data_IF_305079846618
#
_entry.id   IF_305079846618
#
_cell.length_a   1.000
_cell.length_b   1.000
_cell.length_c   1.000
_cell.angle_alpha   90.00
_cell.angle_beta   90.00
_cell.angle_gamma   90.00
#
_symmetry.space_group_name_H-M   'P 1'
#
loop_
_entity.id
_entity.type
_entity.pdbx_description
1 polymer ?
#
# COMPACT_ATOMS: atom_id res chain seq x y z
N UNK A 1 -9.97 45.66 2.29
CA UNK A 1 -9.83 44.75 2.07
C UNK A 1 -10.59 43.95 0.96
N UNK A 2 -10.69 45.02 -0.32
CA UNK A 2 -11.87 44.82 -1.47
C UNK A 2 -10.77 44.69 -2.83
N UNK A 3 -9.65 44.83 -2.48
CA UNK A 3 -8.63 44.57 -3.78
C UNK A 3 -7.73 43.47 -3.87
N UNK A 4 -7.86 42.77 -2.96
CA UNK A 4 -7.10 41.50 -3.06
C UNK A 4 -7.97 40.23 -3.60
N UNK A 5 -9.44 39.96 -3.17
CA UNK A 5 -10.10 38.93 -4.09
C UNK A 5 -9.97 39.01 -5.15
N UNK A 6 -9.75 40.36 -6.78
CA UNK A 6 -9.69 40.78 -7.56
C UNK A 6 -8.75 39.94 -8.21
N UNK A 7 -7.32 39.90 -8.06
CA UNK A 7 -6.36 38.89 -8.18
C UNK A 7 -5.90 37.74 -8.19
N UNK A 8 -7.06 36.82 -7.49
CA UNK A 8 -7.19 35.36 -7.36
C UNK A 8 -8.05 34.98 -8.33
N UNK A 9 -9.06 35.63 -9.28
CA UNK A 9 -10.02 35.40 -10.31
C UNK A 9 -9.00 35.03 -12.13
N UNK A 10 -7.85 35.20 -12.07
CA UNK A 10 -6.99 35.41 -13.13
C UNK A 10 -5.94 34.07 -13.40
N UNK A 11 -5.78 33.17 -12.10
CA UNK A 11 -4.87 32.23 -12.22
C UNK A 11 -5.22 31.07 -13.00
N UNK A 12 -6.56 31.03 -12.90
CA UNK A 12 -7.46 29.41 -12.73
C UNK A 12 -7.87 29.43 -13.78
N UNK A 13 -7.56 30.15 -15.40
CA UNK A 13 -7.95 29.95 -16.82
C UNK A 13 -6.82 29.74 -17.78
N UNK A 14 -5.78 28.61 -17.08
CA UNK A 14 -4.61 27.77 -17.80
C UNK A 14 -4.15 26.81 -17.47
N UNK A 15 -4.82 25.94 -17.25
CA UNK A 15 -3.98 24.62 -17.11
C UNK A 15 -5.10 23.38 -17.63
N UNK A 16 -5.62 23.74 -18.59
CA UNK A 16 -6.90 23.20 -19.13
C UNK A 16 -6.92 22.77 -20.64
N UNK A 17 -5.56 22.05 -20.77
CA UNK A 17 -4.91 21.99 -22.34
C UNK A 17 -3.89 20.99 -22.14
N UNK A 18 -3.52 19.57 -22.62
CA UNK A 18 -2.10 18.98 -22.75
C UNK A 18 -2.61 18.00 -21.47
N UNK A 19 -3.65 16.90 -22.04
CA UNK A 19 -3.29 15.49 -21.62
C UNK A 19 -3.86 14.48 -21.75
N UNK A 20 -4.43 14.35 -23.62
CA UNK A 20 -5.71 13.77 -23.76
C UNK A 20 -4.41 12.99 -25.18
N UNK A 21 -4.00 11.54 -24.95
CA UNK A 21 -3.01 10.83 -25.73
C UNK A 21 -3.63 9.58 -24.91
N UNK A 22 -4.25 8.34 -25.57
CA UNK A 22 -4.21 7.14 -25.89
C UNK A 22 -5.40 5.88 -25.03
N UNK A 23 -6.32 6.28 -25.15
CA UNK A 23 -7.02 5.00 -24.96
C UNK A 23 -8.41 4.74 -25.90
N UNK A 24 -7.77 4.33 -26.84
CA UNK A 24 -8.85 3.61 -27.65
C UNK A 24 -8.38 2.26 -28.36
N UNK A 25 -8.96 1.41 -26.93
CA UNK A 25 -9.04 -0.50 -27.88
C UNK A 25 -10.39 0.10 -28.44
N UNK A 26 -10.36 -0.98 -29.38
CA UNK A 26 -11.05 -2.00 -29.46
C UNK A 26 -12.44 -1.54 -30.52
N UNK A 27 -12.42 -2.29 -31.69
CA UNK A 27 -13.35 -2.84 -32.69
C UNK A 27 -13.79 -2.72 -33.63
N UNK A 28 -14.15 -3.26 -35.28
CA UNK A 28 -14.74 -4.78 -34.95
C UNK A 28 -14.46 -5.29 -36.29
N UNK A 29 -15.07 -6.79 -35.82
CA UNK A 29 -15.10 -8.02 -36.70
C UNK A 29 -15.95 -8.56 -38.14
N UNK A 30 -15.43 -8.07 -38.92
CA UNK A 30 -16.88 -8.88 -39.92
C UNK A 30 -17.87 -8.38 -40.90
N UNK A 31 -17.80 -8.28 -41.82
CA UNK A 31 -18.68 -9.45 -42.72
C UNK A 31 -18.85 -8.93 -44.35
N UNK A 32 -19.45 -9.97 -44.84
CA UNK A 32 -19.60 -9.98 -46.60
C UNK A 32 -18.12 -9.97 -47.78
N UNK A 33 -17.84 -10.94 -48.25
CA UNK A 33 -18.48 -11.52 -49.59
C UNK A 33 -18.85 -10.75 -50.83
N UNK A 34 -18.34 -10.77 -52.18
CA UNK A 34 -18.08 -11.60 -52.98
C UNK A 34 -17.18 -11.46 -53.90
N UNK A 35 -16.22 -12.44 -54.67
CA UNK A 35 -16.05 -12.66 -55.86
C UNK A 35 -15.26 -11.74 -56.59
N UNK A 36 -14.01 -12.06 -57.14
CA UNK A 36 -13.57 -12.18 -58.67
C UNK A 36 -12.03 -12.26 -58.95
N UNK A 37 -11.53 -13.38 -59.19
CA UNK A 37 -10.15 -13.16 -59.84
C UNK A 37 -9.98 -12.46 -60.89
N UNK A 38 -8.31 -11.89 -61.56
CA UNK A 38 -7.79 -13.51 -62.04
C UNK A 38 -6.12 -12.96 -61.42
N UNK A 39 -5.51 -14.05 -62.11
CA UNK A 39 -4.11 -14.43 -61.90
C UNK A 39 -2.63 -12.88 -62.49
N UNK A 40 -1.95 -12.94 -61.84
CA UNK A 40 -0.57 -12.77 -62.10
C UNK A 40 0.46 -12.52 -60.92
N UNK A 41 1.80 -13.67 -61.24
CA UNK A 41 2.84 -13.16 -60.99
C UNK A 41 3.47 -13.01 -59.89
N UNK A 42 3.72 -13.78 -58.83
CA UNK A 42 4.91 -13.69 -57.97
C UNK A 42 6.19 -13.71 -58.26
N UNK A 43 6.41 -12.13 -57.04
CA UNK A 43 8.33 -11.61 -56.76
C UNK A 43 7.99 -11.02 -55.82
N UNK A 44 8.21 -11.18 -54.28
CA UNK A 44 8.75 -10.73 -53.44
C UNK A 44 9.73 -10.93 -52.32
N UNK A 45 10.76 -10.39 -53.26
CA UNK A 45 12.03 -9.83 -52.24
C UNK A 45 11.86 -9.70 -50.77
N UNK A 46 12.21 -9.17 -49.85
CA UNK A 46 12.00 -8.67 -48.61
C UNK A 46 11.63 -9.70 -47.11
N UNK A 47 12.91 -10.73 -47.05
CA UNK A 47 13.35 -10.97 -45.49
C UNK A 47 14.21 -10.68 -44.61
N UNK A 48 14.68 -9.75 -45.15
CA UNK A 48 16.14 -9.12 -44.34
C UNK A 48 15.56 -7.73 -43.76
N UNK A 49 14.48 -7.33 -43.76
CA UNK A 49 14.78 -5.79 -42.94
C UNK A 49 13.93 -6.02 -41.72
N UNK A 50 12.50 -7.01 -41.13
CA UNK A 50 11.94 -6.76 -40.20
C UNK A 50 12.87 -7.95 -38.60
N UNK A 51 14.05 -8.35 -38.80
CA UNK A 51 14.56 -9.02 -37.98
C UNK A 51 15.54 -8.21 -36.93
N UNK A 52 16.20 -6.76 -37.74
CA UNK A 52 17.37 -5.92 -37.08
C UNK A 52 16.34 -5.04 -36.15
N UNK A 53 15.21 -4.65 -36.63
CA UNK A 53 14.42 -3.87 -35.82
C UNK A 53 13.77 -4.49 -34.69
N UNK A 54 13.95 -5.84 -34.21
CA UNK A 54 12.92 -6.45 -33.29
C UNK A 54 14.29 -6.68 -32.38
N UNK A 55 15.37 -6.85 -32.48
CA UNK A 55 16.89 -7.11 -32.18
C UNK A 55 17.50 -5.62 -30.81
N UNK A 56 17.04 -4.54 -31.77
CA UNK A 56 16.87 -3.04 -31.32
C UNK A 56 16.07 -2.53 -30.19
N UNK A 57 14.73 -2.98 -30.43
CA UNK A 57 13.66 -2.88 -29.26
C UNK A 57 13.96 -3.99 -27.95
N UNK A 58 14.61 -4.62 -27.95
CA UNK A 58 14.70 -5.59 -26.91
C UNK A 58 16.24 -5.15 -25.80
N UNK A 59 16.82 -4.12 -26.21
CA UNK A 59 17.68 -3.77 -25.09
C UNK A 59 17.34 -2.33 -24.65
N UNK A 60 16.41 -1.60 -24.83
CA UNK A 60 15.79 -0.29 -24.58
C UNK A 60 15.03 -0.65 -23.67
N UNK A 61 14.64 -1.58 -22.89
CA UNK A 61 14.17 -1.34 -21.64
C UNK A 61 14.39 -2.26 -20.51
N UNK A 62 15.82 -2.34 -20.51
CA UNK A 62 16.71 -2.57 -19.33
C UNK A 62 17.20 -1.28 -18.90
N UNK A 63 16.09 -0.67 -18.78
CA UNK A 63 15.81 0.46 -17.36
C UNK A 63 16.01 -0.11 -15.97
N UNK A 64 17.50 0.28 -15.90
CA UNK A 64 18.30 0.30 -14.63
C UNK A 64 16.83 0.79 -13.27
N UNK A 65 16.10 0.14 -13.03
CA UNK A 65 15.20 0.05 -12.05
C UNK A 65 16.34 0.25 -10.93
N UNK A 66 16.30 1.23 -9.89
CA UNK A 66 17.02 1.54 -8.55
C UNK A 66 16.94 -0.06 -7.72
N UNK A 67 17.51 -0.50 -7.80
CA UNK A 67 17.68 -1.54 -7.06
C UNK A 67 17.43 -1.36 -5.71
N UNK A 68 16.15 -0.97 -5.01
CA UNK A 68 15.81 -0.48 -3.97
C UNK A 68 16.51 -2.28 -2.99
N UNK A 69 17.64 -2.13 -2.85
CA UNK A 69 18.23 -2.96 -2.39
C UNK A 69 17.42 -3.77 -1.37
N UNK A 70 16.97 -4.58 -1.74
CA UNK A 70 16.31 -5.87 -0.87
C UNK A 70 16.75 -6.36 0.22
N UNK A 71 16.14 -6.21 1.49
CA UNK A 71 16.77 -7.35 1.86
C UNK A 71 16.78 -9.18 1.74
N UNK A 72 18.34 -9.60 1.55
CA UNK A 72 17.93 -10.87 1.16
C UNK A 72 18.23 -12.24 2.41
N UNK A 73 18.10 -11.47 3.86
CA UNK A 73 17.80 -12.30 4.63
C UNK A 73 17.89 -11.50 6.11
N UNK A 74 17.77 -12.37 6.85
CA UNK A 74 17.30 -11.81 8.71
C UNK A 74 18.00 -12.70 9.03
N UNK A 75 18.89 -12.25 10.40
CA UNK A 75 19.23 -13.07 11.03
C UNK A 75 18.45 -12.93 12.67
N UNK A 76 18.12 -13.82 13.72
CA UNK A 76 17.47 -13.72 14.63
C UNK A 76 17.93 -14.34 15.86
N UNK A 77 18.62 -13.88 16.68
CA UNK A 77 18.73 -14.50 17.84
C UNK A 77 18.13 -14.22 19.21
N UNK A 78 18.10 -14.96 20.07
CA UNK A 78 17.82 -14.22 21.37
C UNK A 78 17.26 -15.65 22.49
N UNK A 79 16.47 -15.44 23.68
CA UNK A 79 16.10 -16.31 24.59
C UNK A 79 15.07 -17.47 23.57
N UNK A 80 15.72 -18.21 24.26
CA UNK A 80 14.89 -19.63 23.88
C UNK A 80 15.28 -20.27 22.39
N UNK A 81 16.29 -19.61 21.65
CA UNK A 81 16.85 -20.09 20.67
C UNK A 81 17.86 -20.83 20.73
N UNK A 82 18.21 -21.93 20.55
CA UNK A 82 19.62 -22.81 20.66
C UNK A 82 20.50 -22.49 19.77
N UNK A 83 20.01 -22.27 18.39
CA UNK A 83 20.70 -21.70 17.00
C UNK A 83 20.27 -20.46 16.49
N UNK A 84 20.80 -19.35 15.82
CA UNK A 84 20.11 -18.44 15.17
C UNK A 84 19.50 -18.77 14.23
N UNK A 85 18.42 -18.24 14.14
CA UNK A 85 16.76 -18.38 13.02
C UNK A 85 17.73 -17.74 11.65
N UNK A 86 18.10 -18.43 10.67
CA UNK A 86 18.14 -17.31 9.99
C UNK A 86 17.23 -17.73 8.42
N UNK A 87 16.53 -16.64 8.50
CA UNK A 87 16.30 -16.17 7.37
C UNK A 87 16.55 -15.96 6.26
N UNK A 88 16.29 -16.49 4.64
CA UNK A 88 16.55 -16.00 3.69
C UNK A 88 15.40 -15.87 2.89
N UNK A 89 15.66 -14.64 1.96
CA UNK A 89 14.21 -14.31 1.16
C UNK A 89 14.25 -15.39 0.20
N UNK A 90 15.36 -16.15 -0.42
CA UNK A 90 15.10 -16.94 -1.16
C UNK A 90 14.07 -18.11 -1.06
N UNK A 91 14.25 -18.71 0.16
CA UNK A 91 13.63 -19.44 0.84
C UNK A 91 12.41 -18.83 1.67
N UNK A 92 12.07 -18.16 2.06
CA UNK A 92 11.31 -17.03 3.36
C UNK A 92 10.90 -15.95 2.75
N UNK A 93 10.50 -15.57 1.85
CA UNK A 93 10.48 -14.42 1.76
C UNK A 93 9.23 -13.52 2.47
N UNK A 94 8.12 -14.40 2.35
CA UNK A 94 7.25 -13.60 3.22
C UNK A 94 7.45 -13.30 4.83
N UNK A 95 8.10 -14.20 5.21
CA UNK A 95 8.94 -14.09 6.38
C UNK A 95 9.79 -13.15 6.59
N UNK A 96 10.79 -12.72 5.51
CA UNK A 96 11.33 -11.94 5.46
C UNK A 96 11.42 -10.68 5.43
N UNK A 97 10.08 -9.98 4.82
CA UNK A 97 9.33 -9.09 4.67
C UNK A 97 8.92 -8.54 6.23
N UNK A 98 8.33 -9.50 6.55
CA UNK A 98 7.08 -9.22 7.71
C UNK A 98 8.29 -8.98 8.71
N UNK A 99 9.42 -9.82 9.38
CA UNK A 99 10.40 -8.81 10.01
C UNK A 99 10.95 -7.60 10.00
N UNK A 100 11.32 -7.77 8.56
CA UNK A 100 11.95 -6.51 7.95
C UNK A 100 11.22 -5.08 8.44
N UNK A 101 9.79 -4.92 8.42
CA UNK A 101 9.04 -4.35 8.29
C UNK A 101 8.84 -4.13 9.68
N UNK A 102 8.97 -4.53 10.68
CA UNK A 102 8.88 -4.16 12.03
C UNK A 102 10.30 -3.20 12.43
N UNK A 103 11.07 -3.03 11.17
CA UNK A 103 12.26 -2.44 11.92
C UNK A 103 12.61 -1.49 10.77
N UNK A 104 11.92 -1.51 9.50
CA UNK A 104 12.66 -0.60 8.36
C UNK A 104 11.96 0.75 8.76
N UNK A 105 10.71 0.82 9.26
CA UNK A 105 10.15 2.20 9.01
C UNK A 105 10.44 3.29 10.63
N UNK A 106 11.87 2.83 11.28
CA UNK A 106 12.60 3.35 11.80
C UNK A 106 13.03 4.23 11.52
N UNK A 107 12.63 5.76 12.43
CA UNK A 107 13.50 6.69 11.84
C UNK A 107 15.09 6.93 12.08
N UNK A 108 15.63 8.21 11.55
CA UNK A 108 16.72 8.27 12.14
C UNK A 108 17.44 9.20 13.81
N UNK A 109 15.88 9.14 13.97
CA UNK A 109 16.26 9.94 15.22
C UNK A 109 15.16 9.13 16.76
N UNK A 110 15.68 8.39 17.51
CA UNK A 110 14.84 7.67 18.65
C UNK A 110 14.86 8.19 20.07
N UNK A 111 14.71 8.05 20.82
CA UNK A 111 14.70 8.30 22.22
C UNK A 111 15.71 8.46 22.98
N UNK A 112 16.76 9.11 23.40
CA UNK A 112 17.49 8.58 24.26
C UNK A 112 17.89 7.23 25.08
N UNK A 113 16.83 7.74 25.87
CA UNK A 113 16.62 6.96 27.29
C UNK A 113 14.82 5.88 27.06
N UNK A 114 15.67 4.61 27.36
CA UNK A 114 14.84 3.87 27.20
C UNK A 114 14.07 3.08 28.20
N UNK A 115 13.10 2.20 28.01
CA UNK A 115 12.28 1.94 29.63
C UNK A 115 13.22 0.90 30.75
N UNK A 116 12.63 1.07 31.82
CA UNK A 116 13.93 0.46 32.97
C UNK A 116 14.00 -1.08 32.42
N UNK A 117 15.45 -1.80 32.22
CA UNK A 117 15.45 -2.91 32.09
C UNK A 117 14.56 -4.02 32.95
N UNK A 118 13.88 -3.31 34.05
CA UNK A 118 12.77 -4.77 34.82
C UNK A 118 11.44 -4.83 33.62
N UNK A 119 11.46 -3.39 32.86
CA UNK A 119 10.49 -3.46 32.22
C UNK A 119 10.44 -3.78 30.73
N UNK A 120 11.56 -4.52 30.31
CA UNK A 120 12.05 -4.54 28.98
C UNK A 120 11.56 -6.39 28.31
N UNK A 121 11.29 -7.59 29.14
CA UNK A 121 10.85 -8.29 28.78
C UNK A 121 12.36 -9.22 28.25
N UNK A 122 11.97 -10.21 27.07
CA UNK A 122 12.87 -11.20 26.53
C UNK A 122 13.71 -10.35 25.58
N UNK A 123 14.62 -9.85 25.48
CA UNK A 123 15.33 -9.87 23.92
C UNK A 123 15.82 -10.39 22.99
N UNK A 124 15.46 -10.03 21.56
CA UNK A 124 16.01 -10.54 20.55
C UNK A 124 16.40 -9.67 19.54
N UNK A 125 17.87 -10.54 19.03
CA UNK A 125 18.76 -9.55 18.34
C UNK A 125 18.40 -9.84 17.17
N UNK A 126 17.87 -8.29 15.97
CA UNK A 126 17.74 -8.85 14.60
C UNK A 126 18.69 -8.36 13.42
N UNK A 127 19.49 -9.37 12.94
CA UNK A 127 19.87 -8.29 12.00
C UNK A 127 19.94 -8.87 10.85
N UNK A 128 19.96 -7.73 9.61
CA UNK A 128 19.79 -7.21 8.20
C UNK A 128 20.07 -7.26 7.49
N UNK A 129 20.44 -8.64 6.58
CA UNK A 129 21.16 -8.51 5.75
C UNK A 129 20.62 -8.18 3.96
N UNK A 130 21.32 -7.47 3.63
CA UNK A 130 21.15 -7.02 2.23
C UNK A 130 22.39 -7.73 1.16
N UNK A 131 21.71 -8.68 0.62
CA UNK A 131 22.87 -9.91 -0.09
C UNK A 131 23.11 -10.90 1.21
N UNK A 132 23.98 -11.06 0.86
CA UNK A 132 24.93 -11.80 2.39
C UNK A 132 25.80 -10.82 2.94
N UNK A 133 25.82 -9.47 3.36
CA UNK A 133 26.30 -8.51 4.02
C UNK A 133 25.44 -8.20 5.01
N UNK A 134 25.66 -8.43 6.19
CA UNK A 134 24.81 -8.21 7.31
C UNK A 134 24.87 -5.90 7.43
N UNK A 135 23.92 -5.58 7.78
CA UNK A 135 23.95 -4.26 7.36
C UNK A 135 23.04 -3.28 8.52
N UNK A 136 22.13 -4.17 8.84
CA UNK A 136 21.59 -3.52 10.13
C UNK A 136 21.30 -4.30 11.42
N UNK A 137 21.62 -3.87 12.72
CA UNK A 137 21.25 -4.36 13.86
C UNK A 137 20.23 -3.50 14.96
N UNK A 138 19.24 -4.60 15.30
CA UNK A 138 18.14 -4.08 16.16
C UNK A 138 17.85 -4.94 17.67
N UNK A 139 17.64 -4.46 18.14
CA UNK A 139 17.20 -5.53 19.29
C UNK A 139 16.16 -4.68 19.75
N UNK A 140 15.37 -6.31 20.09
CA UNK A 140 13.44 -6.48 19.52
C UNK A 140 13.25 -6.63 21.55
N UNK A 141 12.06 -6.11 21.66
CA UNK A 141 11.67 -6.12 23.03
C UNK A 141 10.32 -6.49 22.93
N UNK A 142 9.58 -7.65 22.22
CA UNK A 142 8.27 -7.72 21.86
C UNK A 142 7.42 -7.79 23.60
N UNK A 143 8.10 -8.14 24.64
CA UNK A 143 6.73 -8.25 26.13
C UNK A 143 7.44 -6.91 26.74
N UNK A 144 7.92 -5.69 26.19
CA UNK A 144 7.94 -4.94 27.47
C UNK A 144 7.18 -4.10 27.23
N UNK A 145 6.96 -3.89 29.28
CA UNK A 145 5.82 -3.01 29.78
C UNK A 145 5.79 -1.92 28.79
N UNK A 146 4.16 -1.40 28.47
CA UNK A 146 3.63 -0.14 27.85
C UNK A 146 3.66 -0.21 26.37
N UNK A 147 4.28 -1.15 26.10
CA UNK A 147 4.16 -1.90 24.68
C UNK A 147 5.61 -1.80 24.21
N UNK A 148 5.43 -3.08 22.70
CA UNK A 148 6.95 -3.93 22.41
C UNK A 148 7.68 -2.56 22.52
N UNK A 149 9.30 -2.56 22.29
CA UNK A 149 10.17 -1.53 22.14
C UNK A 149 11.04 -2.42 21.26
N UNK A 150 11.77 -1.03 20.50
CA UNK A 150 12.77 -1.70 19.46
C UNK A 150 14.42 -0.70 20.33
N UNK A 151 15.42 -1.36 20.49
CA UNK A 151 16.51 -0.11 20.29
C UNK A 151 17.34 -0.32 19.27
N UNK A 152 18.09 0.40 18.40
CA UNK A 152 19.18 0.53 17.47
C UNK A 152 20.21 0.94 18.54
N UNK A 153 21.05 -0.18 18.18
CA UNK A 153 22.59 0.06 18.86
C UNK A 153 23.27 1.20 18.13
N UNK A 154 24.21 2.24 18.24
CA UNK A 154 25.12 2.98 17.58
C UNK A 154 26.11 2.20 16.60
N UNK A 155 26.38 1.24 17.20
CA UNK A 155 27.33 0.53 16.59
C UNK A 155 26.72 -0.43 15.56
N UNK A 156 26.70 -0.20 14.06
CA UNK A 156 25.98 -1.11 13.04
C UNK A 156 27.23 -2.37 12.31
N UNK A 157 26.52 -2.75 11.86
CA UNK A 157 27.82 -3.85 10.71
C UNK A 157 27.85 -2.75 10.06
N UNK A 158 27.09 -1.82 9.29
CA UNK A 158 27.85 -1.19 8.07
C UNK A 158 28.26 -0.06 8.48
N UNK A 159 29.85 -0.04 8.27
CA UNK A 159 30.44 1.04 8.44
C UNK A 159 30.23 2.48 7.56
N UNK A 160 29.63 2.42 6.54
CA UNK A 160 28.83 3.74 5.97
C UNK A 160 27.80 4.05 6.81
N UNK A 161 27.23 3.16 7.97
CA UNK A 161 26.19 4.04 8.63
C UNK A 161 26.16 4.18 9.42
N UNK A 162 26.23 5.60 10.03
CA UNK A 162 26.59 6.90 10.46
C UNK A 162 25.12 6.87 11.74
N UNK A 163 24.32 5.68 12.21
CA UNK A 163 23.47 5.59 13.33
C UNK A 163 23.51 5.88 14.25
N UNK A 164 22.28 6.81 14.95
CA UNK A 164 22.79 7.21 16.12
C UNK A 164 21.96 6.26 16.86
N UNK A 165 22.34 5.96 18.45
CA UNK A 165 21.75 4.70 19.21
C UNK A 165 20.22 5.39 19.48
N UNK A 166 19.52 4.69 19.76
CA UNK A 166 17.92 5.15 20.01
C UNK A 166 17.05 4.35 20.16
N UNK A 167 15.82 4.71 21.37
CA UNK A 167 15.02 3.44 21.40
C UNK A 167 13.61 3.97 20.88
N UNK A 168 12.82 3.13 20.55
CA UNK A 168 11.80 3.57 18.97
C UNK A 168 10.78 2.49 20.16
N UNK A 169 9.54 2.78 19.71
CA UNK A 169 8.32 2.06 19.64
C UNK A 169 8.22 0.91 18.90
N UNK A 170 7.98 -0.09 19.36
CA UNK A 170 8.09 -1.46 18.33
C UNK A 170 6.34 -1.15 17.68
N UNK A 171 6.34 -2.16 16.46
CA UNK A 171 4.31 -2.49 15.71
C UNK A 171 4.19 -3.29 17.29
N UNK A 172 2.57 -3.10 17.30
CA UNK A 172 1.90 -4.04 17.93
C UNK A 172 1.81 -5.31 17.57
N UNK A 173 2.13 -5.78 16.68
CA UNK A 173 2.08 -6.98 15.69
C UNK A 173 3.55 -7.51 15.80
N UNK A 174 4.23 -6.96 16.83
CA UNK A 174 5.72 -7.62 16.67
C UNK A 174 6.07 -8.76 17.70
N UNK A 175 5.16 -9.16 18.64
CA UNK A 175 5.43 -10.49 19.08
C UNK A 175 4.68 -11.41 18.34
N UNK A 176 3.56 -11.48 17.37
CA UNK A 176 2.96 -11.90 16.49
C UNK A 176 4.11 -12.98 15.78
N UNK A 177 4.74 -11.22 15.05
CA UNK A 177 5.50 -11.51 13.80
C UNK A 177 6.49 -12.59 13.86
N UNK A 178 7.02 -12.51 14.89
CA UNK A 178 8.23 -13.27 15.64
C UNK A 178 7.84 -14.70 15.90
N UNK A 179 6.44 -14.42 17.01
CA UNK A 179 5.90 -16.48 17.11
C UNK A 179 6.07 -17.58 15.27
N UNK A 180 5.56 -16.28 14.54
CA UNK A 180 5.33 -16.98 13.01
C UNK A 180 6.42 -17.32 12.31
N UNK A 181 7.41 -16.37 12.58
CA UNK A 181 8.79 -16.77 12.29
C UNK A 181 9.95 -18.13 13.00
N UNK A 182 9.16 -18.52 13.65
CA UNK A 182 9.41 -19.30 15.15
C UNK A 182 10.47 -19.15 16.18
N UNK A 183 10.37 -17.79 16.67
CA UNK A 183 10.74 -17.40 17.66
C UNK A 183 9.76 -18.19 18.91
N UNK A 184 10.29 -18.97 20.12
CA UNK A 184 9.42 -19.21 20.82
C UNK A 184 9.41 -18.44 22.05
N UNK A 185 8.25 -17.79 21.46
CA UNK A 185 7.50 -16.66 23.03
C UNK A 185 6.21 -17.24 22.89
N UNK A 186 5.50 -17.21 24.47
CA UNK A 186 4.54 -17.25 24.84
C UNK A 186 3.24 -16.65 23.97
N UNK A 187 2.31 -17.49 24.04
CA UNK A 187 0.82 -16.95 23.05
C UNK A 187 0.17 -16.24 23.97
N UNK A 188 0.67 -14.80 24.31
CA UNK A 188 0.07 -14.27 24.64
C UNK A 188 -1.07 -13.03 23.33
N UNK A 189 -2.11 -12.93 23.52
CA UNK A 189 -3.06 -12.02 22.95
C UNK A 189 -2.59 -10.64 23.15
N UNK A 190 -1.44 -10.14 22.13
CA UNK A 190 -1.47 -8.60 22.63
C UNK A 190 -2.23 -7.78 22.26
N UNK A 191 -3.76 -7.89 23.27
CA UNK A 191 -4.88 -7.08 23.30
C UNK A 191 -4.79 -5.52 23.97
N UNK A 192 -5.04 -4.66 23.72
CA UNK A 192 -4.70 -3.04 23.92
C UNK A 192 -6.20 -3.28 25.07
N UNK A 193 -5.76 -3.91 26.14
CA UNK A 193 -6.22 -3.07 27.41
C UNK A 193 -6.61 -1.76 27.65
N UNK A 194 -7.54 -1.04 26.24
CA UNK A 194 -8.02 0.06 26.31
C UNK A 194 -8.49 0.56 24.86
N UNK A 195 -9.60 0.43 24.30
CA UNK A 195 -9.46 0.80 22.93
C UNK A 195 -10.90 -0.08 22.18
N UNK A 196 -12.14 0.11 23.07
CA UNK A 196 -13.53 -0.38 22.32
C UNK A 196 -13.85 0.10 21.16
N UNK A 197 -13.64 -1.00 19.97
CA UNK A 197 -14.07 -0.69 18.68
C UNK A 197 -13.41 -1.30 17.48
N UNK A 198 -14.34 -2.59 17.63
CA UNK A 198 -14.63 -2.98 15.97
C UNK A 198 -13.73 -4.21 15.87
N UNK A 199 -14.58 -5.39 16.13
CA UNK A 199 -13.75 -6.90 15.20
C UNK A 199 -13.27 -7.73 16.54
N UNK A 200 -14.16 -9.25 16.00
CA UNK A 200 -14.77 -10.18 16.59
C UNK A 200 -15.38 -10.34 17.98
N UNK A 201 -16.43 -10.38 17.46
CA UNK A 201 -17.70 -10.93 18.82
C UNK A 201 -17.81 -12.08 18.05
N UNK A 202 -17.05 -13.47 18.77
CA UNK A 202 -17.70 -14.78 18.64
C UNK A 202 -18.85 -14.54 17.94
N UNK A 203 -19.75 -15.18 17.25
CA UNK A 203 -20.70 -15.72 16.49
C UNK A 203 -21.08 -16.89 16.94
N UNK A 204 -21.89 -17.10 18.16
CA UNK A 204 -22.71 -18.30 17.65
C UNK A 204 -23.39 -18.79 16.80
N UNK A 205 -23.32 -19.63 16.27
CA UNK A 205 -23.16 -20.34 14.86
C UNK A 205 -24.87 -20.48 14.63
N UNK A 206 -25.76 -19.46 14.90
CA UNK A 206 -27.31 -19.36 15.05
C UNK A 206 -27.31 -17.82 13.75
N UNK A 207 -26.09 -16.84 13.23
CA UNK A 207 -26.54 -15.60 12.86
C UNK A 207 -26.11 -15.53 11.44
N UNK A 208 -25.99 -17.04 10.69
CA UNK A 208 -26.06 -17.53 9.40
C UNK A 208 -27.54 -16.92 7.94
N UNK A 209 -28.15 -15.80 8.24
CA UNK A 209 -28.65 -15.63 7.19
C UNK A 209 -28.12 -13.60 6.53
N UNK A 210 -27.51 -14.17 5.74
CA UNK A 210 -26.92 -13.08 4.99
C UNK A 210 -27.63 -12.25 4.18
N UNK A 211 -28.33 -12.74 3.71
CA UNK A 211 -29.80 -12.29 2.81
C UNK A 211 -30.24 -10.41 3.93
N UNK A 212 -30.43 -10.63 4.58
CA UNK A 212 -31.58 -10.12 5.60
C UNK A 212 -30.15 -8.50 5.83
N UNK A 213 -29.22 -8.91 6.34
CA UNK A 213 -28.30 -7.89 6.35
C UNK A 213 -27.81 -6.37 5.47
N UNK A 214 -28.12 -7.84 4.17
CA UNK A 214 -27.64 -6.82 2.50
C UNK A 214 -28.81 -5.87 3.01
N UNK A 215 -29.85 -6.20 2.71
CA UNK A 215 -31.53 -5.51 2.40
C UNK A 215 -31.30 -4.41 3.82
N UNK A 216 -30.96 -4.28 4.45
CA UNK A 216 -30.97 -3.61 5.77
C UNK A 216 -30.64 -2.64 5.07
N UNK A 217 -28.72 -3.06 4.85
CA UNK A 217 -27.60 -2.05 4.44
C UNK A 217 -28.15 -1.10 3.38
N UNK A 218 -28.56 -1.78 2.00
CA UNK A 218 -28.96 -1.07 1.20
C UNK A 218 -30.35 -0.12 1.40
N UNK A 219 -31.49 -0.97 2.25
CA UNK A 219 -32.37 0.55 2.06
C UNK A 219 -32.02 1.30 3.05
N UNK A 220 -31.05 1.49 4.24
CA UNK A 220 -30.44 2.51 4.34
C UNK A 220 -29.33 3.15 3.45
N UNK A 221 -28.68 3.14 2.74
CA UNK A 221 -28.02 3.80 1.57
C UNK A 221 -28.68 4.13 0.72
N UNK A 222 -30.05 3.53 0.10
CA UNK A 222 -31.29 3.81 -0.54
C UNK A 222 -31.86 5.13 -0.23
N UNK A 223 -31.99 4.90 1.47
CA UNK A 223 -32.74 6.12 2.07
C UNK A 223 -31.96 7.14 2.06
N UNK A 224 -30.56 7.35 2.43
CA UNK A 224 -29.93 8.58 2.48
C UNK A 224 -29.50 9.23 0.55
N UNK A 225 -29.42 8.22 -0.23
CA UNK A 225 -29.83 8.52 -1.81
C UNK A 225 -31.18 9.12 -1.77
N UNK A 226 -32.06 9.01 -2.08
CA UNK A 226 -33.06 9.28 -2.07
C UNK A 226 -33.53 10.58 -1.57
N UNK A 227 -33.21 11.00 -0.23
CA UNK A 227 -33.43 11.91 0.60
C UNK A 227 -32.30 12.97 -0.23
N UNK A 228 -30.86 12.58 -0.66
CA UNK A 228 -29.94 13.83 -1.35
C UNK A 228 -30.82 14.82 -2.40
N UNK A 229 -31.39 13.24 -3.30
CA UNK A 229 -31.73 13.19 -4.58
C UNK A 229 -32.95 14.23 -4.30
N UNK A 230 -34.46 13.82 -3.79
CA UNK A 230 -35.17 14.39 -3.37
C UNK A 230 -34.75 15.80 -3.38
N UNK A 231 -33.85 16.38 -2.20
CA UNK A 231 -33.51 17.83 -1.80
C UNK A 231 -33.24 18.67 -3.26
N UNK A 232 -32.32 18.08 -4.31
CA UNK A 232 -31.69 18.16 -5.46
C UNK A 232 -32.87 18.64 -6.43
N UNK A 233 -33.29 17.82 -6.11
CA UNK A 233 -35.39 18.11 -7.02
C UNK A 233 -35.88 19.25 -7.06
N UNK A 234 -35.96 19.29 -5.36
CA UNK A 234 -36.76 19.99 -4.96
C UNK A 234 -36.19 21.52 -5.27
N UNK A 235 -35.18 22.09 -4.88
CA UNK A 235 -33.99 23.20 -5.48
C UNK A 235 -34.53 23.48 -6.44
N UNK A 236 -34.14 22.17 -7.42
CA UNK A 236 -33.96 22.71 -9.00
C UNK A 236 -35.61 23.41 -9.55
N UNK A 237 -36.88 22.75 -8.70
CA UNK A 237 -37.86 22.96 -9.12
C UNK A 237 -38.22 24.30 -8.58
N UNK A 238 -37.78 24.48 -7.48
CA UNK A 238 -38.18 25.95 -7.06
C UNK A 238 -37.70 26.91 -7.61
N UNK A 239 -36.44 26.76 -8.04
CA UNK A 239 -35.65 27.74 -8.65
C UNK A 239 -36.37 27.66 -10.63
N UNK A 240 -36.43 26.95 -11.21
CA UNK A 240 -36.93 26.55 -12.72
C UNK A 240 -38.64 27.40 -11.98
N UNK A 241 -39.61 26.99 -11.34
CA UNK A 241 -40.36 28.11 -10.76
C UNK A 241 -40.30 29.72 -10.97
N UNK A 242 -39.53 30.00 -9.44
CA UNK A 242 -38.84 31.67 -9.35
C UNK A 242 -38.73 31.83 -11.06
N UNK A 243 -37.69 31.12 -11.59
CA UNK A 243 -37.63 31.48 -13.20
C UNK A 243 -38.90 31.83 -14.32
N UNK A 244 -40.03 30.95 -14.17
CA UNK A 244 -41.12 30.98 -15.41
C UNK A 244 -41.72 32.04 -14.46
N UNK A 245 -42.31 32.36 -13.09
CA UNK A 245 -42.96 33.45 -12.47
C UNK A 245 -42.24 34.64 -12.93
N UNK A 246 -40.87 34.89 -13.09
CA UNK A 246 -39.93 35.99 -13.55
C UNK A 246 -40.34 36.26 -14.97
N UNK A 247 -40.30 35.26 -15.65
CA UNK A 247 -40.24 35.41 -17.19
C UNK A 247 -42.15 35.83 -17.76
N UNK A 248 -42.79 35.19 -16.67
CA UNK A 248 -44.33 35.66 -17.08
C UNK A 248 -44.81 37.10 -16.62
N UNK A 249 -43.86 37.71 -15.78
CA UNK A 249 -43.99 38.90 -15.08
C UNK A 249 -43.58 40.06 -16.00
N UNK A 250 -41.99 40.08 -16.99
CA UNK A 250 -41.96 40.48 -17.75
C UNK A 250 -42.34 40.50 -19.13
N UNK A 251 -43.44 39.46 -19.49
CA UNK A 251 -44.45 40.08 -20.74
C UNK A 251 -45.25 40.80 -20.04
#
# INVERSE_FOLDING_TARGET
MVRQVRRSCRAAAGALLVTALVTTLAGPVRAAGTATGPATTGQATTGAALADAAAAASTALARKVPRKTLPAGVDITGVGLAEPLRLRATTHPVEVVAVVDQVSWLGRTGADKGPKAADLGPKFTVVVLVGEIATQTYDLYPLAKGGPRVYRPAKQPDPARKDKAGWFLGRLSMSETLRTVGVPLERQLDTVSGGVGGGERVLPDDSLNPAGDIDEALAELQRLLLLNVGVMLVITLGLAGIALLIRRRTR
#
